data_IF_514429828562
#
_entry.id   IF_514429828562
#
_cell.length_a   1.000
_cell.length_b   1.000
_cell.length_c   1.000
_cell.angle_alpha   90.00
_cell.angle_beta   90.00
_cell.angle_gamma   90.00
#
_symmetry.space_group_name_H-M   'P 1'
#
loop_
_entity.id
_entity.type
_entity.pdbx_description
1 polymer ?
#
# COMPACT_ATOMS: atom_id res chain seq x y z
N UNK A 1 39.86 14.02 23.79
CA UNK A 1 39.20 15.31 23.67
C UNK A 1 38.29 14.68 22.42
N UNK A 2 38.95 15.18 21.10
CA UNK A 2 38.33 14.89 19.75
C UNK A 2 37.99 13.55 19.05
N UNK A 3 39.21 12.59 19.48
CA UNK A 3 38.42 10.73 19.62
C UNK A 3 37.27 10.56 20.28
N UNK A 4 37.12 10.83 21.25
CA UNK A 4 35.34 10.38 22.14
C UNK A 4 34.36 11.51 21.16
N UNK A 5 34.67 12.55 20.65
CA UNK A 5 33.45 13.36 20.41
C UNK A 5 33.04 12.98 18.14
N UNK A 6 34.14 12.58 18.13
CA UNK A 6 34.14 11.79 16.64
C UNK A 6 33.37 10.85 16.98
N UNK A 7 33.57 9.91 17.57
CA UNK A 7 33.18 8.33 17.99
C UNK A 7 32.06 8.76 18.61
N UNK A 8 31.29 9.46 19.39
CA UNK A 8 30.17 9.95 19.75
C UNK A 8 29.05 10.38 18.71
N UNK A 9 29.29 11.21 17.49
CA UNK A 9 28.57 11.81 16.64
C UNK A 9 28.76 10.71 15.57
N UNK A 10 29.64 9.52 15.37
CA UNK A 10 29.22 7.85 14.50
C UNK A 10 28.07 7.43 15.08
N UNK A 11 27.70 7.36 16.37
CA UNK A 11 27.18 6.65 17.27
C UNK A 11 26.04 7.31 17.09
N UNK A 12 25.85 8.85 16.99
CA UNK A 12 24.33 9.46 17.06
C UNK A 12 23.54 9.64 15.52
N UNK A 13 24.80 9.30 14.62
CA UNK A 13 24.28 9.50 12.83
C UNK A 13 23.02 8.47 13.17
N UNK A 14 21.94 8.76 12.26
CA UNK A 14 20.97 8.23 11.79
C UNK A 14 21.36 7.24 10.64
N UNK A 15 20.33 6.18 11.45
CA UNK A 15 20.69 5.34 10.06
C UNK A 15 19.54 4.98 9.08
N UNK A 16 19.79 5.65 7.34
CA UNK A 16 18.84 6.02 6.63
C UNK A 16 18.61 4.46 5.65
N UNK A 17 17.41 4.39 5.81
CA UNK A 17 16.62 3.26 5.06
C UNK A 17 16.54 3.47 3.40
N UNK A 18 16.32 4.76 2.99
CA UNK A 18 16.18 5.15 1.81
C UNK A 18 17.05 5.43 1.06
N UNK A 19 17.70 4.99 -0.27
CA UNK A 19 18.65 5.18 -0.76
C UNK A 19 18.98 6.42 -1.28
N UNK A 20 18.10 6.98 -2.30
CA UNK A 20 18.08 8.66 -2.21
C UNK A 20 18.29 9.19 -1.75
N UNK A 21 17.90 9.35 -0.46
CA UNK A 21 18.68 10.09 0.97
C UNK A 21 19.80 9.82 1.41
N UNK A 22 19.96 8.27 1.59
CA UNK A 22 21.71 8.32 1.99
C UNK A 22 22.79 8.06 1.13
N UNK A 23 22.89 8.46 -0.06
CA UNK A 23 23.51 8.54 -1.51
C UNK A 23 23.36 9.89 -0.98
N UNK A 24 22.79 11.05 -0.85
CA UNK A 24 22.66 12.67 -1.09
C UNK A 24 23.04 13.68 0.64
N UNK A 25 23.84 12.25 1.54
CA UNK A 25 23.65 12.39 2.99
C UNK A 25 25.29 13.05 3.15
N UNK A 26 25.34 14.33 3.84
CA UNK A 26 26.78 14.95 3.96
C UNK A 26 26.66 14.75 5.85
N UNK A 27 27.38 14.20 6.43
CA UNK A 27 27.91 13.52 7.67
C UNK A 27 28.60 14.95 8.54
N UNK A 28 29.37 15.95 7.92
CA UNK A 28 29.49 17.42 8.56
C UNK A 28 28.43 18.26 8.74
N UNK A 29 27.25 17.72 7.90
CA UNK A 29 26.33 18.60 8.32
C UNK A 29 24.86 18.17 9.60
N UNK A 30 24.31 19.36 9.57
CA UNK A 30 23.24 18.74 10.17
C UNK A 30 21.89 17.77 9.89
N UNK A 31 21.54 16.94 10.72
CA UNK A 31 20.29 16.06 10.30
C UNK A 31 19.24 17.76 9.46
N UNK A 32 18.73 18.49 10.27
CA UNK A 32 18.02 20.24 9.34
C UNK A 32 18.29 20.17 8.07
N UNK A 33 19.70 20.44 8.27
CA UNK A 33 20.13 21.23 7.08
C UNK A 33 20.60 19.82 5.70
N UNK A 34 20.89 18.91 6.33
CA UNK A 34 20.89 17.85 5.08
C UNK A 34 19.31 17.68 4.75
N UNK A 35 18.10 17.48 5.32
CA UNK A 35 16.80 17.15 4.43
C UNK A 35 16.52 18.73 3.89
N UNK A 36 16.83 19.74 4.21
CA UNK A 36 16.10 21.47 3.80
C UNK A 36 16.93 20.96 2.71
N UNK A 37 18.16 21.18 2.67
CA UNK A 37 19.13 20.96 0.99
C UNK A 37 18.51 20.41 -0.09
N UNK A 38 17.94 18.53 0.60
CA UNK A 38 17.25 18.18 -0.75
C UNK A 38 15.88 18.30 -0.62
N UNK A 39 15.26 19.56 0.04
CA UNK A 39 13.88 19.41 0.07
C UNK A 39 12.70 18.75 0.54
N UNK A 40 13.71 18.62 1.64
CA UNK A 40 12.94 17.31 2.60
C UNK A 40 12.78 18.14 4.04
N UNK A 41 10.90 17.86 4.68
CA UNK A 41 10.45 18.34 6.24
C UNK A 41 11.95 17.87 7.15
N UNK A 42 12.35 18.45 8.35
CA UNK A 42 12.74 18.17 9.42
C UNK A 42 11.90 17.21 10.29
N UNK A 43 10.62 18.35 10.36
CA UNK A 43 9.52 17.76 11.51
C UNK A 43 7.82 18.02 10.91
N UNK A 44 7.32 17.08 10.46
CA UNK A 44 5.90 16.91 9.95
C UNK A 44 5.07 17.70 10.31
N UNK A 45 5.35 18.28 11.68
CA UNK A 45 3.92 18.76 12.30
C UNK A 45 4.24 19.97 12.03
N UNK A 46 5.80 20.56 11.80
CA UNK A 46 5.68 21.83 11.35
C UNK A 46 6.11 22.20 9.90
N UNK A 47 6.07 21.38 8.83
CA UNK A 47 6.00 21.65 7.42
C UNK A 47 4.21 21.25 6.98
N UNK A 48 3.54 20.48 7.64
CA UNK A 48 2.10 20.56 7.87
C UNK A 48 1.37 20.68 9.00
N UNK A 49 1.18 21.69 9.52
CA UNK A 49 0.26 21.85 10.54
C UNK A 49 -0.86 21.56 11.00
N UNK A 50 -1.17 20.55 11.64
CA UNK A 50 -2.66 20.28 12.09
C UNK A 50 -3.33 21.15 12.93
N UNK A 51 -4.50 22.17 12.20
CA UNK A 51 -5.16 23.02 13.33
C UNK A 51 -6.01 22.41 14.29
N UNK A 52 -5.74 22.97 15.47
CA UNK A 52 -6.41 22.57 16.58
C UNK A 52 -7.73 23.55 16.90
N UNK A 53 -8.74 22.95 15.82
CA UNK A 53 -9.88 23.48 16.02
C UNK A 53 -10.45 23.05 15.21
N UNK A 54 -11.96 22.04 15.15
CA UNK A 54 -12.83 22.05 16.44
C UNK A 54 -13.38 20.66 15.94
N UNK A 55 -13.66 19.94 17.08
CA UNK A 55 -15.37 19.18 17.15
C UNK A 55 -16.56 19.34 16.21
N UNK A 56 -16.78 19.29 15.58
CA UNK A 56 -18.24 18.90 14.75
C UNK A 56 -18.52 18.55 13.45
N UNK A 57 -19.27 17.63 12.90
CA UNK A 57 -19.39 17.14 11.84
C UNK A 57 -20.29 17.58 10.82
N UNK A 58 -20.12 16.38 9.47
CA UNK A 58 -20.47 16.99 8.26
C UNK A 58 -20.02 17.68 7.39
N UNK A 59 -19.45 17.39 6.52
CA UNK A 59 -19.14 17.89 4.76
C UNK A 59 -18.43 19.60 4.91
N UNK A 60 -17.44 19.41 4.18
CA UNK A 60 -17.13 20.62 3.26
C UNK A 60 -15.63 19.96 2.43
N UNK A 61 -16.03 19.37 1.65
CA UNK A 61 -15.18 19.21 0.51
C UNK A 61 -15.38 20.12 -0.52
N UNK A 62 -15.11 21.29 -0.22
CA UNK A 62 -15.29 22.57 -1.18
C UNK A 62 -14.38 23.74 -0.62
N UNK A 63 -13.25 23.86 -1.67
CA UNK A 63 -12.65 25.36 -1.64
C UNK A 63 -12.02 25.83 -0.47
N UNK A 64 -10.63 26.14 -0.28
CA UNK A 64 -9.81 27.38 -0.22
C UNK A 64 -10.23 28.01 1.00
N UNK A 65 -10.30 27.51 1.82
CA UNK A 65 -10.17 28.10 3.59
C UNK A 65 -8.29 28.72 3.43
N UNK A 66 -7.79 30.11 3.00
CA UNK A 66 -6.78 30.28 3.94
C UNK A 66 -6.91 31.00 4.97
N UNK A 67 -5.99 29.77 5.46
CA UNK A 67 -5.96 29.59 7.06
C UNK A 67 -5.40 30.57 7.67
N UNK A 68 -5.43 31.27 8.17
CA UNK A 68 -4.54 32.70 9.14
C UNK A 68 -3.13 32.94 8.58
N UNK A 69 -2.86 33.81 8.07
CA UNK A 69 -1.59 34.32 8.43
C UNK A 69 -0.97 35.11 9.77
N UNK A 70 -0.71 34.07 10.43
CA UNK A 70 -0.11 34.45 11.39
C UNK A 70 1.62 33.12 11.02
N UNK A 71 2.10 34.40 10.89
CA UNK A 71 4.08 34.79 11.00
C UNK A 71 4.55 33.21 10.50
N UNK A 72 4.74 33.30 9.52
CA UNK A 72 6.00 32.00 8.86
C UNK A 72 6.43 32.82 7.44
N UNK A 73 7.11 34.07 7.64
CA UNK A 73 7.95 34.28 6.66
C UNK A 73 9.42 33.33 6.39
N UNK A 74 9.67 31.85 6.40
CA UNK A 74 10.33 31.35 6.12
C UNK A 74 10.76 32.03 4.40
N UNK A 75 11.45 32.41 4.13
CA UNK A 75 12.29 32.89 2.80
C UNK A 75 12.38 31.40 1.69
N UNK A 76 11.84 31.76 0.87
CA UNK A 76 11.81 30.42 0.38
C UNK A 76 13.55 29.36 0.41
N UNK A 77 13.53 28.49 0.78
CA UNK A 77 14.63 27.94 0.92
C UNK A 77 14.85 26.99 -0.13
N UNK A 78 16.21 27.87 -0.55
CA UNK A 78 16.53 27.06 -1.97
C UNK A 78 17.12 25.65 -2.00
N UNK A 79 16.29 25.11 -2.44
CA UNK A 79 16.71 23.46 -2.30
C UNK A 79 18.11 23.03 -3.36
N UNK A 80 19.02 22.83 -2.74
CA UNK A 80 20.59 22.66 -3.25
C UNK A 80 20.75 21.08 -3.98
N UNK A 81 19.89 20.09 -3.79
CA UNK A 81 19.89 18.42 -3.69
C UNK A 81 18.36 18.46 -4.75
N UNK A 82 17.87 19.41 -5.38
CA UNK A 82 16.58 19.15 -6.20
C UNK A 82 16.20 17.06 -6.66
N UNK A 83 17.08 16.91 -6.84
CA UNK A 83 17.47 15.36 -7.53
C UNK A 83 17.02 14.22 -7.12
N UNK A 84 17.39 14.19 -5.46
CA UNK A 84 16.59 13.58 -4.46
C UNK A 84 15.41 13.46 -4.53
N UNK A 85 14.70 14.49 -4.75
CA UNK A 85 12.93 14.71 -4.95
C UNK A 85 12.19 14.36 -5.78
N UNK A 86 13.39 14.48 -7.17
CA UNK A 86 12.62 14.34 -7.93
C UNK A 86 12.45 12.83 -8.09
N UNK A 87 13.56 12.42 -7.92
CA UNK A 87 14.14 10.55 -7.98
C UNK A 87 12.75 9.75 -6.86
N UNK A 88 12.68 10.25 -6.20
CA UNK A 88 11.88 9.86 -5.26
C UNK A 88 9.93 9.95 -5.51
N UNK A 89 9.68 10.84 -5.82
CA UNK A 89 8.99 10.83 -7.16
C UNK A 89 8.72 10.17 -8.15
N UNK A 90 9.73 10.01 -8.62
CA UNK A 90 9.36 9.09 -10.25
C UNK A 90 8.93 7.68 -9.20
N UNK A 91 10.27 6.92 -8.62
CA UNK A 91 9.76 5.77 -8.24
C UNK A 91 8.37 5.17 -7.49
N UNK A 92 7.88 6.93 -6.52
CA UNK A 92 6.26 6.41 -5.84
C UNK A 92 5.33 6.63 -7.32
N UNK A 93 5.75 7.00 -8.61
CA UNK A 93 4.56 6.92 -9.71
C UNK A 93 4.70 5.66 -10.15
N UNK A 94 5.60 4.67 -10.05
CA UNK A 94 5.89 3.34 -10.77
C UNK A 94 4.63 2.36 -10.28
N UNK A 95 4.04 1.75 -10.53
CA UNK A 95 2.89 0.91 -9.83
C UNK A 95 3.50 -0.43 -8.93
N UNK A 96 2.96 -0.38 -7.85
CA UNK A 96 3.54 -0.85 -7.07
C UNK A 96 2.95 -2.47 -7.19
N UNK A 97 3.99 -3.25 -6.95
CA UNK A 97 3.56 -5.40 -7.28
C UNK A 97 2.91 -5.72 -6.05
N UNK A 98 1.93 -5.62 -6.05
CA UNK A 98 0.85 -6.35 -4.82
C UNK A 98 1.25 -7.78 -4.82
N UNK A 99 1.53 -8.22 -3.61
CA UNK A 99 1.45 -9.39 -3.21
C UNK A 99 0.44 -10.24 -2.99
N UNK A 100 -0.45 -9.62 -2.93
CA UNK A 100 -1.92 -10.69 -2.60
C UNK A 100 -2.31 -11.66 -3.17
N UNK A 101 -2.64 -12.78 -2.39
CA UNK A 101 -2.75 -14.57 -2.83
C UNK A 101 -4.03 -14.47 -2.00
N UNK A 102 -4.50 -15.28 -2.19
CA UNK A 102 -5.80 -16.04 -2.05
C UNK A 102 -5.56 -17.24 -0.89
N UNK A 103 -5.93 -17.36 0.19
CA UNK A 103 -5.72 -18.60 1.56
C UNK A 103 -6.27 -20.03 0.61
N UNK A 104 -5.27 -20.54 0.68
CA UNK A 104 -5.44 -22.40 0.41
C UNK A 104 -6.75 -22.73 0.78
N UNK A 105 -7.19 -22.91 1.78
CA UNK A 105 -8.62 -23.23 2.08
C UNK A 105 -9.93 -22.39 1.80
N UNK A 106 -9.92 -21.12 0.87
CA UNK A 106 -10.79 -20.46 0.18
C UNK A 106 -10.74 -21.26 -1.30
N UNK A 107 -9.27 -21.30 -2.03
CA UNK A 107 -8.75 -22.11 -2.99
C UNK A 107 -9.71 -23.11 -3.24
N UNK A 108 -9.60 -24.15 -2.23
CA UNK A 108 -9.74 -25.53 -1.92
C UNK A 108 -11.54 -25.82 -2.22
N UNK A 109 -12.34 -24.67 -1.24
CA UNK A 109 -13.51 -24.61 -0.97
C UNK A 109 -14.15 -24.27 -2.45
N UNK A 110 -13.78 -23.25 -3.08
CA UNK A 110 -14.03 -22.99 -4.38
C UNK A 110 -13.89 -23.74 -5.75
N UNK A 111 -12.44 -24.70 -5.62
CA UNK A 111 -12.77 -25.84 -6.54
C UNK A 111 -13.35 -26.69 -6.31
N UNK A 112 -13.69 -27.03 -4.83
CA UNK A 112 -15.02 -27.95 -4.73
C UNK A 112 -16.33 -27.77 -5.06
N UNK A 113 -16.71 -26.52 -5.14
CA UNK A 113 -18.07 -25.75 -5.25
C UNK A 113 -18.22 -25.92 -6.68
N UNK A 114 -16.93 -25.77 -7.34
CA UNK A 114 -17.31 -25.94 -8.93
C UNK A 114 -17.43 -26.86 -9.52
N UNK A 115 -16.75 -27.88 -8.86
CA UNK A 115 -16.18 -29.20 -9.48
C UNK A 115 -17.96 -29.81 -9.08
N UNK A 116 -18.64 -29.65 -8.16
CA UNK A 116 -19.75 -30.76 -8.00
C UNK A 116 -21.09 -29.92 -8.14
N UNK A 117 -21.26 -28.29 -7.99
CA UNK A 117 -22.34 -27.58 -8.29
C UNK A 117 -22.16 -26.98 -9.83
N UNK A 118 -20.70 -26.45 -10.12
CA UNK A 118 -20.85 -25.92 -11.22
C UNK A 118 -20.99 -24.30 -11.12
N UNK A 119 -21.82 -23.50 -12.24
CA UNK A 119 -22.69 -22.41 -12.00
C UNK A 119 -23.77 -22.25 -10.79
N UNK A 120 -24.68 -22.98 -10.30
CA UNK A 120 -25.45 -23.43 -9.66
C UNK A 120 -25.18 -22.92 -8.19
N UNK A 121 -25.20 -21.47 -7.79
CA UNK A 121 -24.98 -21.06 -6.52
C UNK A 121 -25.72 -21.11 -5.85
N UNK A 122 -27.47 -21.19 -5.81
CA UNK A 122 -28.46 -21.98 -5.26
C UNK A 122 -27.99 -23.32 -4.57
N UNK A 123 -27.49 -24.24 -5.31
CA UNK A 123 -27.45 -25.28 -4.78
C UNK A 123 -25.83 -25.37 -3.91
N UNK A 124 -24.75 -24.78 -4.61
CA UNK A 124 -23.54 -24.01 -3.34
C UNK A 124 -23.76 -23.99 -2.26
N UNK A 125 -25.08 -23.32 -1.68
CA UNK A 125 -25.41 -22.29 -1.00
C UNK A 125 -26.00 -23.69 0.09
N UNK A 126 -26.95 -24.83 -0.58
CA UNK A 126 -27.70 -26.03 0.24
C UNK A 126 -26.88 -27.00 0.98
N UNK A 127 -25.13 -27.09 -0.14
CA UNK A 127 -24.09 -27.78 0.17
C UNK A 127 -23.79 -27.74 1.73
N UNK A 128 -23.02 -29.06 1.91
CA UNK A 128 -22.48 -29.04 3.49
C UNK A 128 -21.62 -28.80 3.54
N UNK A 129 -20.48 -28.48 2.82
CA UNK A 129 -18.91 -27.69 2.89
C UNK A 129 -19.43 -26.33 2.92
N UNK A 130 -20.69 -25.69 2.95
CA UNK A 130 -20.96 -24.03 3.26
C UNK A 130 -21.24 -24.13 4.82
N UNK A 131 -20.52 -24.62 5.13
CA UNK A 131 -20.12 -24.56 6.94
C UNK A 131 -20.99 -23.27 7.60
N UNK A 132 -20.10 -22.03 7.00
CA UNK A 132 -20.94 -20.49 7.25
C UNK A 132 -22.15 -20.27 6.73
N UNK A 133 -22.91 -21.08 6.20
CA UNK A 133 -23.98 -20.85 5.15
C UNK A 133 -24.01 -19.79 4.48
N UNK A 134 -22.70 -19.66 3.70
CA UNK A 134 -22.98 -18.50 2.74
C UNK A 134 -24.18 -18.68 1.84
N UNK A 135 -24.69 -17.15 1.63
CA UNK A 135 -25.45 -16.60 0.57
C UNK A 135 -25.28 -17.10 -0.52
N UNK A 136 -26.06 -17.41 -2.10
CA UNK A 136 -25.60 -17.49 -2.92
C UNK A 136 -24.70 -16.15 -4.01
N UNK A 137 -25.06 -15.11 -3.29
CA UNK A 137 -24.31 -13.92 -3.71
C UNK A 137 -22.57 -13.87 -2.92
N UNK A 138 -22.73 -14.10 -2.23
CA UNK A 138 -21.57 -14.30 -1.17
C UNK A 138 -20.48 -15.49 -1.68
N UNK A 139 -20.73 -16.73 -2.42
CA UNK A 139 -20.46 -17.57 -2.94
C UNK A 139 -19.84 -17.29 -4.20
N UNK A 140 -20.30 -16.39 -4.88
CA UNK A 140 -20.36 -15.72 -6.29
C UNK A 140 -19.50 -15.04 -6.00
N UNK A 141 -19.40 -13.91 -5.04
CA UNK A 141 -18.17 -13.30 -4.75
C UNK A 141 -16.82 -14.16 -4.59
N UNK A 142 -16.59 -14.94 -3.64
CA UNK A 142 -15.68 -15.75 -3.78
C UNK A 142 -14.88 -16.59 -4.99
N UNK A 143 -16.10 -17.36 -5.43
CA UNK A 143 -15.71 -17.52 -6.91
C UNK A 143 -14.86 -16.52 -7.88
N UNK A 144 -15.31 -15.29 -7.94
CA UNK A 144 -14.98 -14.06 -8.83
C UNK A 144 -13.62 -13.89 -8.46
N UNK A 145 -13.45 -13.75 -6.81
CA UNK A 145 -12.36 -13.53 -6.09
C UNK A 145 -10.88 -14.16 -6.97
N UNK A 146 -11.31 -15.76 -6.67
CA UNK A 146 -10.59 -16.65 -6.96
C UNK A 146 -10.45 -16.80 -8.61
N UNK A 147 -11.18 -16.71 -9.63
CA UNK A 147 -10.93 -15.64 -10.85
C UNK A 147 -10.27 -14.64 -11.09
N UNK A 148 -10.26 -13.12 -10.40
CA UNK A 148 -9.30 -12.52 -10.53
C UNK A 148 -8.26 -12.48 -10.28
N UNK A 149 -7.61 -13.20 -9.31
CA UNK A 149 -6.43 -13.59 -8.58
C UNK A 149 -5.67 -14.57 -9.80
N UNK A 150 -6.64 -15.26 -9.63
CA UNK A 150 -5.88 -16.60 -10.83
C UNK A 150 -6.68 -17.43 -12.75
N UNK A 151 -6.45 -16.55 -13.28
CA UNK A 151 -7.43 -16.50 -14.19
C UNK A 151 -6.79 -17.72 -15.27
N UNK A 152 -5.39 -18.17 -15.44
CA UNK A 152 -5.27 -19.40 -16.38
C UNK A 152 -5.04 -19.75 -15.15
N UNK A 153 -4.85 -20.64 -13.71
CA UNK A 153 -5.34 -21.84 -13.12
C UNK A 153 -6.78 -21.96 -13.47
N UNK A 154 -7.57 -20.85 -13.14
CA UNK A 154 -9.38 -21.15 -13.47
C UNK A 154 -9.73 -21.65 -15.02
N UNK A 155 -9.00 -21.44 -15.66
CA UNK A 155 -9.52 -21.66 -17.41
C UNK A 155 -9.18 -23.25 -17.37
N UNK A 156 -7.66 -23.31 -16.82
CA UNK A 156 -7.41 -24.65 -16.77
C UNK A 156 -7.83 -25.77 -16.40
N UNK A 157 -8.81 -25.37 -15.37
CA UNK A 157 -9.09 -26.07 -14.46
C UNK A 157 -10.91 -26.12 -15.11
N UNK A 158 -11.51 -25.58 -15.18
CA UNK A 158 -12.72 -25.71 -16.35
C UNK A 158 -12.25 -26.38 -17.57
N UNK A 159 -11.05 -26.48 -18.05
CA UNK A 159 -10.81 -27.53 -19.28
C UNK A 159 -10.52 -28.77 -18.97
N UNK A 160 -10.14 -28.96 -17.65
CA UNK A 160 -9.93 -30.17 -16.95
C UNK A 160 -11.21 -31.03 -16.53
N UNK A 161 -12.11 -30.27 -16.04
CA UNK A 161 -13.88 -30.63 -15.77
C UNK A 161 -14.65 -31.31 -17.26
N UNK A 162 -14.11 -30.17 -18.22
CA UNK A 162 -15.03 -30.48 -19.21
C UNK A 162 -14.72 -32.05 -19.62
N UNK A 163 -12.92 -32.17 -19.49
CA UNK A 163 -12.66 -33.35 -20.22
C UNK A 163 -13.38 -34.50 -19.74
N UNK A 164 -13.25 -34.54 -18.55
CA UNK A 164 -13.88 -35.55 -17.44
C UNK A 164 -15.25 -35.90 -17.89
N UNK A 165 -15.89 -35.10 -18.21
CA UNK A 165 -18.02 -34.77 -18.42
C UNK A 165 -17.33 -35.77 -19.45
N UNK A 166 -16.97 -35.93 -20.53
CA UNK A 166 -16.50 -36.61 -21.79
C UNK A 166 -16.64 -38.16 -21.70
N UNK A 167 -15.33 -38.17 -20.62
CA UNK A 167 -14.51 -39.58 -20.53
C UNK A 167 -15.72 -40.94 -20.09
N UNK A 168 -16.87 -40.04 -19.10
CA UNK A 168 -17.52 -40.81 -18.69
C UNK A 168 -18.94 -41.23 -18.76
N UNK A 169 -19.23 -40.78 -20.43
CA UNK A 169 -20.16 -40.73 -21.18
C UNK A 169 -20.41 -41.81 -22.33
#
# INVERSE_FOLDING_TARGET
RKRLYRSARRRAAPRIACSHIRHAWDPSKSVAQNLAEMGLAEDPNKAVPIPKKLVLPSFCLTQGVEVGSDGWKQGKKIVRKPYVVNEMEYEASLPEKKSNTLSRDLIDYVRYMIQNHGENYKQMALDEKNYYQDTPKQIKRKINVYKNFYPEEYKDFIASLKQEKMDVQ
#
